data_IF_134623854800
#
_entry.id   IF_134623854800
#
_cell.length_a   1.000
_cell.length_b   1.000
_cell.length_c   1.000
_cell.angle_alpha   90.00
_cell.angle_beta   90.00
_cell.angle_gamma   90.00
#
_symmetry.space_group_name_H-M   'P 1'
#
loop_
_entity.id
_entity.type
_entity.pdbx_description
1 polymer ?
#
# COMPACT_ATOMS: atom_id res chain seq x y z
N UNK A 1 32.03 1.48 39.85
CA UNK A 1 31.93 0.44 39.06
C UNK A 1 30.82 0.44 38.56
N UNK A 2 30.29 1.60 37.71
CA UNK A 2 28.92 1.73 36.86
C UNK A 2 28.92 1.29 35.29
N UNK A 3 28.17 -0.06 35.35
CA UNK A 3 27.69 -0.72 34.28
C UNK A 3 27.22 -0.19 33.47
N UNK A 4 27.71 0.24 31.74
CA UNK A 4 26.79 0.71 31.14
C UNK A 4 26.55 0.00 29.95
N UNK A 5 25.04 -0.28 30.46
CA UNK A 5 24.17 -1.52 29.40
C UNK A 5 23.83 -0.90 27.98
N UNK A 6 25.10 -1.25 26.98
CA UNK A 6 24.80 -1.24 25.84
C UNK A 6 23.50 -2.02 25.23
N UNK A 7 22.90 -1.36 24.59
CA UNK A 7 21.09 -1.56 24.12
C UNK A 7 22.03 -2.07 22.73
N UNK A 8 21.92 -3.28 22.66
CA UNK A 8 22.29 -3.67 21.30
C UNK A 8 20.95 -4.19 20.85
N UNK A 9 20.45 -3.12 19.68
CA UNK A 9 18.85 -3.19 19.28
C UNK A 9 19.24 -4.60 17.87
N UNK A 10 18.94 -5.43 18.33
CA UNK A 10 18.54 -6.75 17.60
C UNK A 10 17.76 -6.44 16.47
N UNK A 11 18.30 -6.04 15.38
CA UNK A 11 17.38 -6.13 13.91
C UNK A 11 17.35 -7.93 13.69
N UNK A 12 15.83 -7.95 14.04
CA UNK A 12 15.22 -9.18 14.03
C UNK A 12 15.32 -8.93 11.99
N UNK A 13 16.28 -10.05 11.42
CA UNK A 13 16.44 -9.94 10.08
C UNK A 13 14.35 -10.71 9.74
N UNK A 14 14.33 -10.04 9.07
CA UNK A 14 12.68 -10.95 9.01
C UNK A 14 12.89 -11.55 8.05
N UNK A 15 12.73 -12.70 8.31
CA UNK A 15 13.12 -14.15 7.30
C UNK A 15 12.41 -14.22 6.07
N UNK A 16 12.90 -14.59 4.89
CA UNK A 16 11.91 -14.84 3.73
C UNK A 16 10.72 -15.63 3.74
N UNK A 17 10.56 -16.15 4.63
CA UNK A 17 9.40 -16.80 4.80
C UNK A 17 8.06 -15.93 4.95
N UNK A 18 8.18 -14.69 5.43
CA UNK A 18 7.40 -13.50 5.97
C UNK A 18 6.97 -13.09 4.42
N UNK A 19 7.45 -13.00 3.37
CA UNK A 19 6.54 -12.25 2.08
C UNK A 19 5.32 -12.69 1.47
N UNK A 20 4.72 -14.36 2.10
CA UNK A 20 3.42 -14.76 1.24
C UNK A 20 2.84 -14.86 2.16
N UNK A 21 1.23 -14.93 1.95
CA UNK A 21 -0.21 -15.37 2.72
C UNK A 21 0.02 -16.58 3.22
N UNK A 22 -0.19 -17.13 4.43
CA UNK A 22 -0.35 -18.33 4.63
C UNK A 22 -0.82 -19.70 3.58
N UNK A 23 -0.40 -20.77 3.35
CA UNK A 23 -0.09 -21.45 3.07
C UNK A 23 0.58 -21.31 1.34
N UNK A 24 0.78 -20.13 0.94
CA UNK A 24 1.44 -20.23 -0.07
C UNK A 24 3.47 -20.41 0.26
N UNK A 25 3.95 -20.54 -0.85
CA UNK A 25 5.21 -20.53 -1.01
C UNK A 25 6.42 -19.72 -1.72
N UNK A 26 7.02 -18.57 -1.21
CA UNK A 26 7.58 -18.07 -1.96
C UNK A 26 8.71 -18.58 -3.10
N UNK A 27 8.76 -17.69 -3.90
CA UNK A 27 9.77 -18.31 -5.04
C UNK A 27 10.44 -17.19 -5.41
N UNK A 28 12.10 -17.50 -5.48
CA UNK A 28 13.00 -15.85 -5.20
C UNK A 28 13.12 -15.91 -6.85
N UNK A 29 13.10 -16.67 -7.69
CA UNK A 29 13.43 -16.96 -9.29
C UNK A 29 12.78 -16.23 -10.01
N UNK A 30 11.50 -15.80 -9.61
CA UNK A 30 10.33 -15.19 -10.00
C UNK A 30 9.43 -14.06 -9.37
N UNK A 31 9.87 -14.16 -7.90
CA UNK A 31 9.37 -12.60 -6.80
C UNK A 31 8.18 -13.71 -6.80
N UNK A 32 7.15 -14.53 -6.87
CA UNK A 32 6.03 -14.97 -6.92
C UNK A 32 5.78 -16.09 -5.49
N UNK A 33 4.72 -15.87 -4.73
CA UNK A 33 4.20 -16.80 -3.96
C UNK A 33 3.20 -18.02 -4.63
N UNK A 34 3.42 -19.48 -4.49
CA UNK A 34 2.42 -20.24 -4.94
C UNK A 34 2.12 -20.97 -4.07
N UNK A 35 0.70 -21.43 -4.17
CA UNK A 35 0.21 -22.68 -3.55
C UNK A 35 -0.34 -23.88 -4.48
N UNK A 36 -0.31 -24.88 -3.99
CA UNK A 36 -0.96 -25.99 -4.38
C UNK A 36 -2.23 -27.00 -3.63
N UNK A 37 -3.69 -27.09 -4.36
CA UNK A 37 -4.63 -26.98 -3.13
C UNK A 37 -4.26 -28.35 -2.74
N UNK A 38 -5.05 -29.02 -1.46
CA UNK A 38 -4.70 -30.39 -1.31
C UNK A 38 -6.21 -31.12 -1.69
N UNK A 39 -7.20 -30.46 -2.20
CA UNK A 39 -8.05 -31.06 -2.97
C UNK A 39 -7.94 -30.72 -4.46
N UNK A 40 -8.99 -31.85 -5.05
CA UNK A 40 -9.12 -31.31 -6.71
C UNK A 40 -10.32 -31.33 -6.78
N UNK A 41 -10.22 -30.40 -8.02
CA UNK A 41 -11.08 -29.23 -8.27
C UNK A 41 -11.21 -29.72 -10.01
N UNK A 42 -12.61 -29.25 -10.92
CA UNK A 42 -12.36 -29.38 -12.12
C UNK A 42 -12.41 -28.03 -12.23
N UNK A 43 -11.85 -27.66 -13.75
CA UNK A 43 -11.41 -26.54 -13.89
C UNK A 43 -11.98 -25.00 -13.52
N UNK A 44 -12.82 -24.59 -13.45
CA UNK A 44 -13.34 -23.81 -13.16
C UNK A 44 -14.15 -23.63 -11.60
N UNK A 45 -13.76 -24.49 -10.66
CA UNK A 45 -13.84 -24.89 -9.47
C UNK A 45 -12.36 -24.24 -8.79
N UNK A 46 -11.22 -24.51 -9.92
CA UNK A 46 -9.84 -24.42 -9.19
C UNK A 46 -10.10 -22.80 -9.26
N UNK A 47 -9.98 -22.00 -10.75
CA UNK A 47 -10.09 -21.14 -10.82
C UNK A 47 -11.06 -20.40 -9.86
N UNK A 48 -12.07 -20.45 -9.30
CA UNK A 48 -12.58 -19.85 -7.90
C UNK A 48 -12.11 -20.03 -6.70
N UNK A 49 -11.61 -21.63 -6.78
CA UNK A 49 -10.65 -21.38 -5.55
C UNK A 49 -9.28 -20.89 -5.02
N UNK A 50 -9.08 -20.73 -6.28
CA UNK A 50 -7.73 -19.86 -6.49
C UNK A 50 -8.19 -18.61 -6.18
N UNK A 51 -9.26 -17.85 -6.44
CA UNK A 51 -9.88 -16.81 -6.21
C UNK A 51 -10.18 -16.41 -4.72
N UNK A 52 -11.13 -18.05 -4.30
CA UNK A 52 -11.03 -17.64 -2.77
C UNK A 52 -9.79 -17.45 -1.26
N UNK A 53 -8.64 -17.70 -1.95
CA UNK A 53 -7.60 -17.93 -1.52
C UNK A 53 -7.25 -16.58 -1.57
N UNK A 54 -7.36 -15.69 -2.54
CA UNK A 54 -6.74 -14.16 -2.45
C UNK A 54 -5.84 -14.37 -3.65
N UNK A 55 -5.57 -15.08 -4.45
CA UNK A 55 -4.78 -15.17 -5.73
C UNK A 55 -5.62 -15.41 -6.92
N UNK A 56 -4.60 -16.12 -7.96
CA UNK A 56 -5.28 -16.73 -9.60
C UNK A 56 -5.28 -17.92 -9.75
N UNK A 57 -5.48 -18.53 -10.71
CA UNK A 57 -5.27 -20.14 -11.01
C UNK A 57 -3.36 -19.15 -11.74
N UNK A 58 -2.60 -20.19 -12.13
CA UNK A 58 -1.03 -19.88 -12.84
C UNK A 58 -1.34 -20.00 -14.33
N UNK A 59 -1.49 -18.56 -14.64
CA UNK A 59 -1.10 -18.23 -16.35
C UNK A 59 0.50 -18.96 -16.04
N UNK A 60 1.17 -19.38 -17.11
CA UNK A 60 2.98 -19.07 -16.99
C UNK A 60 3.11 -18.04 -18.38
N UNK A 61 4.81 -17.43 -17.82
CA UNK A 61 5.54 -16.46 -18.29
C UNK A 61 6.45 -17.26 -19.12
N UNK A 62 7.09 -16.36 -19.90
CA UNK A 62 8.45 -16.63 -19.75
C UNK A 62 9.81 -17.06 -19.49
N UNK A 63 9.96 -18.33 -19.04
CA UNK A 63 11.04 -18.47 -18.24
C UNK A 63 10.66 -19.15 -16.60
N UNK A 64 9.30 -19.32 -16.18
CA UNK A 64 8.99 -20.08 -15.28
C UNK A 64 9.17 -21.55 -15.50
N UNK A 65 8.79 -21.93 -16.80
CA UNK A 65 8.79 -23.43 -17.36
C UNK A 65 9.72 -24.51 -16.59
N UNK A 66 10.82 -24.04 -16.14
CA UNK A 66 12.03 -24.86 -15.41
C UNK A 66 11.24 -25.12 -14.09
N UNK A 67 11.37 -23.83 -13.10
CA UNK A 67 10.83 -23.58 -12.07
C UNK A 67 9.43 -24.33 -11.57
N UNK A 68 8.47 -24.47 -12.86
CA UNK A 68 7.47 -24.94 -12.45
C UNK A 68 7.46 -26.38 -12.24
N UNK A 69 8.40 -26.77 -13.57
CA UNK A 69 8.53 -28.19 -13.84
C UNK A 69 8.95 -29.00 -12.28
N UNK A 70 10.33 -27.92 -11.75
CA UNK A 70 10.57 -28.65 -10.21
C UNK A 70 9.59 -28.47 -8.86
N UNK A 71 8.72 -27.60 -8.95
CA UNK A 71 7.80 -27.39 -8.44
C UNK A 71 6.67 -28.73 -8.45
N UNK A 72 6.56 -29.12 -9.50
CA UNK A 72 4.83 -29.69 -9.86
C UNK A 72 5.61 -31.61 -9.99
N UNK A 73 6.97 -31.42 -10.04
CA UNK A 73 7.86 -32.85 -10.60
C UNK A 73 7.84 -34.08 -9.34
N UNK A 74 7.10 -33.94 -8.38
CA UNK A 74 6.62 -34.90 -7.30
C UNK A 74 5.26 -35.04 -7.15
N UNK A 75 4.33 -34.41 -8.06
CA UNK A 75 2.70 -34.38 -8.16
C UNK A 75 2.30 -35.85 -8.90
N UNK A 76 1.65 -36.63 -8.29
CA UNK A 76 0.82 -37.46 -9.32
C UNK A 76 -0.18 -37.07 -10.07
N UNK A 77 -0.94 -36.02 -10.03
CA UNK A 77 -2.06 -35.22 -10.91
C UNK A 77 -1.71 -34.57 -11.20
N UNK A 78 -1.82 -33.85 -12.05
CA UNK A 78 -1.38 -32.31 -13.07
C UNK A 78 -1.90 -31.43 -12.41
N UNK A 79 -1.22 -29.88 -12.04
CA UNK A 79 -1.96 -28.83 -11.63
C UNK A 79 -2.61 -28.37 -12.68
N UNK A 80 -3.93 -27.50 -12.82
CA UNK A 80 -4.82 -26.49 -13.74
C UNK A 80 -3.47 -25.49 -13.95
N UNK A 81 -3.22 -24.79 -15.13
CA UNK A 81 -3.04 -23.98 -15.57
C UNK A 81 -4.02 -23.18 -16.12
N UNK A 82 -4.28 -20.99 -16.01
CA UNK A 82 -5.01 -20.52 -16.05
C UNK A 82 -4.78 -20.62 -17.77
N UNK A 83 -4.98 -21.27 -18.68
CA UNK A 83 -4.88 -21.63 -19.73
C UNK A 83 -6.14 -21.99 -20.72
N UNK A 84 -7.07 -21.74 -21.46
CA UNK A 84 -8.00 -22.39 -22.26
C UNK A 84 -7.98 -22.35 -23.80
N UNK A 85 -8.67 -23.46 -24.81
CA UNK A 85 -8.54 -23.64 -26.15
C UNK A 85 -9.93 -22.91 -26.24
N UNK A 86 -9.60 -21.45 -27.44
CA UNK A 86 -11.09 -21.20 -28.17
C UNK A 86 -11.48 -22.22 -28.84
N UNK A 87 -12.10 -22.41 -29.03
CA UNK A 87 -12.87 -24.18 -29.80
C UNK A 87 -13.39 -23.55 -31.17
N UNK A 88 -13.59 -22.50 -31.39
CA UNK A 88 -13.76 -21.62 -32.83
C UNK A 88 -12.41 -21.79 -33.64
N UNK A 89 -11.35 -21.11 -32.87
CA UNK A 89 -10.41 -20.12 -33.48
C UNK A 89 -9.08 -21.84 -33.74
N UNK A 90 -9.50 -23.07 -32.49
CA UNK A 90 -8.19 -23.14 -32.01
C UNK A 90 -7.23 -22.67 -31.34
N UNK A 91 -7.12 -21.77 -31.14
CA UNK A 91 -6.27 -21.16 -30.48
C UNK A 91 -6.36 -21.06 -28.54
N UNK A 92 -5.09 -21.58 -28.53
CA UNK A 92 -5.11 -21.37 -26.61
C UNK A 92 -4.62 -19.88 -25.73
N UNK A 93 -5.67 -19.34 -24.93
CA UNK A 93 -5.57 -17.91 -24.37
C UNK A 93 -5.08 -18.00 -22.86
N UNK A 94 -4.78 -17.51 -22.03
CA UNK A 94 -4.34 -17.30 -20.29
C UNK A 94 -5.61 -16.98 -20.40
N UNK A 95 -6.47 -17.17 -19.09
CA UNK A 95 -7.59 -16.02 -18.47
C UNK A 95 -7.39 -15.22 -18.30
N UNK A 96 -6.06 -14.64 -17.96
CA UNK A 96 -5.80 -13.14 -17.39
C UNK A 96 -5.42 -12.17 -18.72
N UNK A 97 -5.52 -12.73 -20.08
CA UNK A 97 -5.33 -12.34 -21.32
C UNK A 97 -4.03 -11.76 -21.43
N UNK A 98 -3.12 -12.80 -20.59
CA UNK A 98 -1.85 -12.65 -21.12
C UNK A 98 -1.23 -13.33 -22.14
N UNK A 99 -0.29 -12.85 -23.01
CA UNK A 99 0.09 -13.60 -23.80
C UNK A 99 0.43 -15.12 -23.64
N UNK A 100 -0.34 -15.78 -24.77
CA UNK A 100 -0.27 -17.40 -24.15
C UNK A 100 0.89 -17.80 -25.20
N UNK A 101 1.58 -18.31 -23.99
CA UNK A 101 3.48 -18.59 -24.89
C UNK A 101 3.37 -20.30 -25.27
N UNK A 102 3.45 -20.50 -26.90
CA UNK A 102 2.94 -21.39 -27.26
C UNK A 102 4.43 -22.56 -27.30
N UNK A 103 5.24 -22.39 -26.91
CA UNK A 103 6.68 -22.91 -26.75
C UNK A 103 6.67 -23.70 -25.96
N UNK A 104 6.07 -23.91 -24.71
CA UNK A 104 5.58 -24.42 -23.15
C UNK A 104 5.23 -25.61 -23.23
N UNK A 105 4.81 -26.09 -24.37
CA UNK A 105 4.02 -27.62 -24.38
C UNK A 105 5.22 -28.46 -24.11
N UNK A 106 4.43 -29.75 -23.99
CA UNK A 106 5.52 -31.03 -23.56
C UNK A 106 5.45 -31.62 -25.36
N UNK A 107 6.20 -32.52 -25.25
CA UNK A 107 6.44 -33.46 -26.58
C UNK A 107 4.92 -34.32 -26.56
N UNK A 108 4.25 -33.67 -27.54
CA UNK A 108 3.11 -34.23 -28.48
C UNK A 108 1.81 -33.86 -27.96
N UNK A 109 2.10 -32.52 -27.28
CA UNK A 109 1.21 -31.29 -27.06
C UNK A 109 0.86 -30.52 -28.01
N UNK A 110 -0.05 -29.63 -28.18
CA UNK A 110 -1.52 -29.68 -27.94
C UNK A 110 -1.90 -30.70 -28.54
N UNK A 111 -3.26 -31.57 -27.78
CA UNK A 111 -3.62 -32.69 -28.49
C UNK A 111 -5.19 -32.40 -28.24
N UNK A 112 -6.07 -31.95 -29.54
CA UNK A 112 -7.39 -31.87 -29.29
C UNK A 112 -7.86 -32.80 -28.74
N UNK A 113 -7.72 -34.04 -28.74
CA UNK A 113 -8.50 -35.29 -27.88
C UNK A 113 -8.51 -35.40 -26.75
N UNK A 114 -7.40 -34.62 -26.06
CA UNK A 114 -7.24 -34.33 -24.78
C UNK A 114 -7.75 -33.50 -24.11
N UNK A 115 -8.50 -32.36 -24.31
CA UNK A 115 -9.20 -31.38 -23.74
C UNK A 115 -8.91 -29.67 -24.31
N UNK A 116 -10.11 -29.16 -24.36
CA UNK A 116 -9.69 -27.47 -24.62
C UNK A 116 -8.83 -26.74 -23.23
N UNK A 117 -8.62 -27.70 -21.72
CA UNK A 117 -7.96 -26.62 -20.86
C UNK A 117 -6.54 -27.44 -20.51
N UNK A 118 -5.88 -26.78 -19.86
CA UNK A 118 -4.35 -27.31 -19.81
C UNK A 118 -3.96 -27.38 -18.30
N UNK A 119 -3.08 -28.55 -18.35
CA UNK A 119 -2.75 -28.75 -17.33
C UNK A 119 -0.94 -28.40 -17.20
N UNK A 120 -0.53 -28.49 -16.02
CA UNK A 120 1.36 -28.63 -15.97
C UNK A 120 1.69 -30.10 -15.71
N UNK A 121 2.37 -30.64 -16.53
CA UNK A 121 3.07 -32.12 -16.61
C UNK A 121 4.40 -31.83 -15.98
N UNK A 122 5.22 -32.11 -14.96
CA UNK A 122 6.34 -31.58 -14.43
C UNK A 122 7.04 -32.81 -14.57
N UNK A 123 7.33 -33.86 -15.27
CA UNK A 123 8.61 -34.89 -15.31
C UNK A 123 9.50 -34.57 -16.02
N UNK A 124 10.06 -35.31 -15.51
CA UNK A 124 12.14 -34.21 -15.97
C UNK A 124 12.07 -34.65 -17.43
N UNK A 125 11.69 -35.94 -17.78
CA UNK A 125 12.03 -35.93 -19.68
C UNK A 125 11.10 -35.59 -20.27
N UNK A 126 9.82 -34.81 -20.08
CA UNK A 126 9.02 -34.35 -20.52
C UNK A 126 8.08 -33.41 -20.19
N UNK A 127 8.16 -32.43 -19.72
CA UNK A 127 7.84 -31.27 -18.87
C UNK A 127 7.15 -30.12 -19.48
N UNK A 128 5.91 -29.82 -19.54
CA UNK A 128 5.62 -28.93 -20.22
C UNK A 128 3.91 -28.49 -20.21
N UNK A 129 3.00 -27.75 -20.67
CA UNK A 129 1.65 -27.44 -20.83
C UNK A 129 1.03 -28.74 -21.61
N UNK A 130 0.14 -29.56 -21.28
CA UNK A 130 -0.50 -30.21 -21.63
C UNK A 130 -2.03 -30.43 -21.72
N UNK A 131 -2.77 -30.78 -22.81
CA UNK A 131 -4.43 -30.43 -22.25
C UNK A 131 -5.05 -31.62 -21.60
N UNK A 132 -6.41 -30.75 -21.25
CA UNK A 132 -6.93 -31.99 -20.45
C UNK A 132 -8.58 -31.49 -20.21
N UNK A 133 -9.33 -32.59 -20.53
CA UNK A 133 -10.95 -32.22 -20.06
C UNK A 133 -11.15 -31.45 -18.75
N UNK A 134 -11.69 -30.17 -19.42
CA UNK A 134 -12.12 -29.15 -18.11
C UNK A 134 -12.65 -29.67 -17.05
N UNK A 135 -13.30 -31.01 -17.21
CA UNK A 135 -14.30 -31.27 -15.87
C UNK A 135 -13.36 -32.45 -15.07
N UNK A 136 -11.64 -32.90 -15.34
CA UNK A 136 -11.09 -33.63 -14.74
C UNK A 136 -11.37 -33.05 -13.69
N UNK A 137 -10.80 -33.99 -12.06
CA UNK A 137 -10.48 -33.41 -11.22
C UNK A 137 -8.81 -33.83 -11.15
N UNK A 138 -8.13 -32.56 -10.97
CA UNK A 138 -7.10 -31.89 -10.62
C UNK A 138 -6.31 -30.56 -10.08
N UNK A 139 -5.34 -30.46 -9.13
CA UNK A 139 -5.52 -29.21 -8.33
C UNK A 139 -5.05 -28.40 -9.06
N UNK A 140 -5.59 -27.25 -7.85
CA UNK A 140 -5.36 -25.96 -8.04
C UNK A 140 -4.50 -25.35 -7.55
N UNK A 141 -3.76 -24.92 -8.88
CA UNK A 141 -2.62 -24.36 -8.79
C UNK A 141 -2.41 -22.26 -8.84
N UNK A 142 -2.11 -22.23 -7.47
CA UNK A 142 -2.56 -20.90 -7.42
C UNK A 142 -1.38 -20.03 -7.83
N UNK A 143 -1.49 -18.75 -8.10
CA UNK A 143 -0.59 -17.67 -7.60
C UNK A 143 -0.65 -16.47 -6.93
N UNK A 144 0.34 -15.81 -5.84
CA UNK A 144 -0.02 -14.47 -5.62
C UNK A 144 1.51 -13.42 -6.24
N UNK A 145 1.35 -12.60 -7.02
CA UNK A 145 2.39 -11.64 -6.35
C UNK A 145 2.23 -10.83 -5.04
N UNK A 146 3.49 -11.26 -4.71
CA UNK A 146 3.37 -10.37 -2.85
C UNK A 146 3.38 -9.22 -2.99
N UNK A 147 2.82 -8.78 -2.28
CA UNK A 147 2.72 -6.79 -2.38
C UNK A 147 4.03 -6.66 -1.48
N UNK A 148 5.13 -6.10 -2.53
CA UNK A 148 6.19 -5.97 -2.22
C UNK A 148 6.47 -4.58 -1.31
N UNK A 149 5.15 -4.18 -0.28
CA UNK A 149 5.34 -3.21 0.32
C UNK A 149 4.54 -3.44 1.63
N UNK A 150 5.45 -3.54 2.87
CA UNK A 150 4.60 -3.89 4.30
C UNK A 150 2.95 -3.34 4.46
N UNK A 151 2.91 -4.15 4.78
CA UNK A 151 1.27 -4.14 5.91
C UNK A 151 -0.35 -3.54 4.93
N UNK A 152 -1.01 -4.46 4.82
CA UNK A 152 -2.31 -3.87 5.04
C UNK A 152 -2.69 -3.68 3.51
N UNK A 153 -3.83 -4.59 2.89
CA UNK A 153 -4.94 -4.46 2.06
C UNK A 153 -5.78 -3.33 2.76
N UNK A 154 -5.81 -1.87 2.04
CA UNK A 154 -6.66 -1.63 1.41
C UNK A 154 -7.17 -1.88 -0.33
N UNK A 155 -7.92 -1.80 -0.64
CA UNK A 155 -8.59 -1.62 -2.10
C UNK A 155 -8.13 -0.56 -2.56
N UNK A 156 -7.92 -1.18 -3.80
CA UNK A 156 -7.45 -0.28 -4.74
C UNK A 156 -8.44 0.68 -5.16
N UNK A 157 -9.33 1.48 -4.37
CA UNK A 157 -10.29 2.16 -4.66
C UNK A 157 -9.76 3.60 -4.03
N UNK A 158 -8.85 3.85 -3.15
CA UNK A 158 -7.87 5.26 -3.06
C UNK A 158 -6.65 4.78 -2.82
N UNK A 159 -5.91 5.60 -3.73
CA UNK A 159 -4.48 6.33 -3.65
C UNK A 159 -3.95 6.31 -2.53
N UNK A 160 -3.24 5.52 -1.75
CA UNK A 160 -2.64 5.81 -0.91
C UNK A 160 -1.46 7.17 -1.38
N UNK A 161 -1.71 8.24 -0.35
CA UNK A 161 -1.05 9.95 -0.44
C UNK A 161 0.02 8.64 0.25
N UNK A 162 1.24 8.89 -0.09
CA UNK A 162 2.45 8.79 0.47
C UNK A 162 3.74 9.98 0.86
N UNK A 163 3.57 10.40 1.91
CA UNK A 163 4.35 11.13 1.89
C UNK A 163 5.73 11.60 2.65
N UNK A 164 6.86 11.79 1.91
CA UNK A 164 8.79 11.26 2.55
C UNK A 164 8.87 12.36 3.64
N UNK A 165 9.73 12.16 4.36
CA UNK A 165 10.67 13.59 5.36
C UNK A 165 11.91 13.66 5.10
N UNK A 166 12.42 13.06 3.72
CA UNK A 166 13.62 13.53 2.68
C UNK A 166 13.02 14.13 1.75
N UNK A 167 13.54 15.17 0.93
CA UNK A 167 13.26 16.12 -0.05
C UNK A 167 13.53 15.56 -1.46
N UNK A 168 13.50 13.49 -1.26
CA UNK A 168 14.10 13.46 -2.35
C UNK A 168 12.91 11.69 -2.95
N UNK A 169 12.44 11.64 -3.97
CA UNK A 169 11.85 10.26 -4.11
C UNK A 169 12.65 9.44 -5.20
N UNK A 170 12.66 8.07 -5.09
CA UNK A 170 13.28 7.61 -5.44
C UNK A 170 12.10 6.63 -6.26
N UNK A 171 11.44 6.73 -7.48
CA UNK A 171 10.72 5.41 -8.19
C UNK A 171 11.02 4.53 -9.01
N UNK A 172 10.62 3.72 -8.86
CA UNK A 172 11.67 2.04 -9.41
C UNK A 172 10.57 2.00 -10.66
N UNK A 173 10.55 2.07 -11.53
CA UNK A 173 9.42 0.85 -12.27
C UNK A 173 10.16 -0.05 -13.03
N UNK A 174 9.89 -1.38 -13.06
CA UNK A 174 10.16 -2.50 -13.79
C UNK A 174 9.23 -2.88 -14.97
N UNK A 175 9.32 -3.03 -15.95
CA UNK A 175 8.41 -3.94 -16.84
C UNK A 175 9.93 -5.42 -17.28
N UNK A 176 8.68 -6.03 -17.70
CA UNK A 176 9.85 -7.59 -18.95
C UNK A 176 8.99 -7.23 -20.34
N UNK A 177 10.30 -7.65 -20.99
CA UNK A 177 9.50 -7.93 -22.74
C UNK A 177 8.29 -8.44 -23.11
N UNK A 178 7.48 -9.29 -22.03
CA UNK A 178 6.73 -10.25 -21.93
C UNK A 178 5.30 -9.75 -22.33
N UNK A 179 5.08 -8.49 -21.41
CA UNK A 179 3.17 -7.74 -21.44
C UNK A 179 4.02 -6.12 -21.08
N UNK A 180 2.76 -5.56 -21.58
CA UNK A 180 2.61 -3.91 -21.68
C UNK A 180 1.03 -4.12 -21.62
N UNK A 181 1.04 -2.50 -20.50
CA UNK A 181 -0.18 -2.14 -20.33
C UNK A 181 -0.44 -1.11 -20.14
N UNK A 182 -1.34 0.27 -19.66
CA UNK A 182 -1.26 1.40 -19.63
C UNK A 182 -0.19 1.81 -18.70
N UNK A 183 -0.10 1.38 -17.71
CA UNK A 183 1.30 2.17 -16.82
C UNK A 183 0.64 2.63 -15.66
N UNK A 184 1.01 3.40 -15.32
CA UNK A 184 0.98 4.07 -14.20
C UNK A 184 0.57 5.98 -14.49
N UNK A 185 0.09 6.58 -13.60
CA UNK A 185 0.38 8.22 -13.57
C UNK A 185 0.18 8.29 -12.18
N UNK A 186 1.40 8.87 -11.75
CA UNK A 186 1.27 9.76 -10.60
C UNK A 186 1.39 11.12 -10.12
N UNK A 187 1.01 11.36 -9.58
CA UNK A 187 0.78 13.23 -9.31
C UNK A 187 1.87 12.96 -7.80
N UNK A 188 2.64 14.12 -7.61
CA UNK A 188 2.94 13.99 -5.97
C UNK A 188 2.96 16.14 -5.89
N UNK A 189 2.83 15.80 -4.88
CA UNK A 189 3.04 17.71 -4.66
C UNK A 189 4.46 17.82 -2.89
N UNK A 190 4.38 18.71 -3.31
CA UNK A 190 5.78 19.29 -2.03
C UNK A 190 4.67 19.43 -0.52
N UNK A 191 4.59 18.64 0.20
CA UNK A 191 4.95 18.83 1.62
C UNK A 191 5.74 19.76 1.81
N UNK A 192 5.62 21.41 2.36
CA UNK A 192 6.71 21.44 3.13
C UNK A 192 6.64 21.51 4.53
N UNK A 193 7.40 20.74 4.94
CA UNK A 193 7.84 20.54 6.36
C UNK A 193 8.45 21.27 6.88
N UNK A 194 7.84 22.54 7.37
CA UNK A 194 8.26 23.56 8.21
C UNK A 194 9.22 23.23 9.50
N UNK A 195 10.03 24.21 10.07
CA UNK A 195 10.45 23.20 11.52
C UNK A 195 8.99 24.00 12.01
N UNK A 196 8.52 23.22 13.54
CA UNK A 196 8.03 23.92 14.38
C UNK A 196 8.13 25.12 14.43
N UNK A 197 7.56 26.22 14.65
CA UNK A 197 7.22 27.65 15.44
C UNK A 197 6.83 27.34 16.94
N UNK A 198 7.98 28.04 17.45
CA UNK A 198 7.89 28.04 18.74
C UNK A 198 7.70 29.13 19.47
N UNK A 199 6.57 28.90 20.37
CA UNK A 199 6.42 30.50 21.16
C UNK A 199 7.22 30.22 22.01
N UNK A 200 8.35 30.89 22.44
CA UNK A 200 9.23 31.47 23.27
C UNK A 200 9.14 32.08 24.48
N UNK A 201 7.73 33.21 24.68
CA UNK A 201 7.18 34.01 25.47
C UNK A 201 6.65 32.88 27.15
N UNK A 202 7.04 33.67 27.85
CA UNK A 202 6.15 33.23 29.70
C UNK A 202 4.85 33.11 29.73
N UNK A 203 4.17 34.83 29.29
CA UNK A 203 2.84 34.66 29.76
C UNK A 203 1.91 35.00 28.82
N UNK A 204 2.10 35.61 27.82
CA UNK A 204 1.90 35.67 26.76
C UNK A 204 2.27 35.24 25.15
N UNK A 205 1.43 35.28 24.25
CA UNK A 205 1.69 35.34 22.65
C UNK A 205 0.94 35.28 21.99
N UNK A 206 1.39 35.87 20.43
CA UNK A 206 0.15 35.23 19.40
C UNK A 206 0.96 34.44 18.53
N UNK A 207 0.27 33.45 17.89
CA UNK A 207 0.48 33.14 16.46
C UNK A 207 -0.36 33.20 15.18
N UNK A 208 0.01 32.89 14.41
CA UNK A 208 -0.63 33.01 12.80
C UNK A 208 -0.35 32.04 12.15
N UNK A 209 -1.53 31.92 11.28
CA UNK A 209 -1.39 31.30 9.37
C UNK A 209 -0.44 31.83 8.92
N UNK A 210 0.93 30.73 8.46
CA UNK A 210 1.81 30.93 7.05
C UNK A 210 0.95 32.68 6.39
N UNK A 211 1.57 33.48 5.98
CA UNK A 211 1.30 35.04 5.06
C UNK A 211 0.32 35.51 5.85
N UNK A 212 -0.41 35.54 7.04
CA UNK A 212 -1.67 35.91 7.52
C UNK A 212 -0.91 37.66 7.81
N UNK A 213 -1.96 38.68 7.35
CA UNK A 213 -3.13 38.64 7.02
C UNK A 213 -3.51 37.79 5.25
N UNK A 214 -2.42 38.03 4.64
CA UNK A 214 -2.53 37.22 3.37
C UNK A 214 -2.79 35.61 2.93
N UNK A 215 -3.22 35.35 2.27
CA UNK A 215 -3.67 34.41 1.93
C UNK A 215 -2.75 32.73 2.10
N UNK A 216 -3.16 32.31 2.84
CA UNK A 216 -2.01 31.01 3.13
C UNK A 216 -0.92 30.34 1.90
N UNK A 217 -0.38 29.49 2.15
CA UNK A 217 -0.05 28.28 1.25
C UNK A 217 -0.39 27.43 0.38
N UNK A 218 -0.39 26.69 -0.29
CA UNK A 218 -1.24 25.32 -0.55
C UNK A 218 -0.34 24.77 0.05
N UNK A 219 -1.22 23.31 0.00
CA UNK A 219 -0.45 21.92 0.52
C UNK A 219 0.65 22.27 1.95
N UNK A 220 0.05 23.62 2.75
CA UNK A 220 1.20 23.47 4.07
C UNK A 220 0.33 22.60 5.39
N UNK A 221 1.77 22.13 5.56
CA UNK A 221 1.88 21.74 6.96
C UNK A 221 2.52 21.97 8.10
N UNK A 222 2.28 23.15 9.32
CA UNK A 222 2.94 24.14 9.73
C UNK A 222 2.83 23.22 11.28
N UNK A 223 3.19 23.17 12.47
CA UNK A 223 3.11 22.72 13.55
C UNK A 223 3.39 24.11 14.31
N UNK A 224 2.72 24.46 15.34
CA UNK A 224 3.09 25.24 16.66
C UNK A 224 3.15 24.63 18.04
N UNK A 225 4.28 25.43 18.61
CA UNK A 225 4.45 24.99 19.97
C UNK A 225 4.12 26.16 20.99
N UNK A 226 3.28 26.00 21.83
CA UNK A 226 3.27 26.71 23.41
C UNK A 226 3.59 25.55 24.39
N UNK A 227 4.69 26.00 25.06
CA UNK A 227 5.07 25.91 25.97
C UNK A 227 5.59 26.97 27.22
N UNK A 228 4.64 26.91 28.21
CA UNK A 228 4.61 27.36 29.72
C UNK A 228 5.14 26.32 30.54
N UNK A 229 5.69 27.56 31.70
CA UNK A 229 6.14 26.88 33.09
C UNK A 229 5.28 25.61 33.45
N UNK A 230 6.44 25.04 34.31
CA UNK A 230 5.72 23.64 34.95
C UNK A 230 4.07 24.02 35.52
N UNK A 231 2.76 23.31 35.56
CA UNK A 231 1.76 23.77 36.63
C UNK A 231 0.82 24.94 36.03
N UNK A 232 1.49 25.90 35.00
CA UNK A 232 0.70 26.48 33.86
C UNK A 232 -0.16 25.93 33.34
N UNK A 233 -1.40 26.93 33.01
CA UNK A 233 -2.59 26.34 32.17
C UNK A 233 -2.69 27.45 31.00
N UNK A 234 -2.81 26.76 29.86
CA UNK A 234 -2.49 28.14 28.76
C UNK A 234 -4.01 27.97 28.30
N UNK A 235 -4.62 29.34 28.13
CA UNK A 235 -5.98 29.45 27.40
C UNK A 235 -5.25 30.39 26.22
N UNK A 236 -6.19 29.48 25.17
CA UNK A 236 -6.17 29.96 23.58
C UNK A 236 -7.19 30.80 22.93
N UNK A 237 -7.22 31.94 22.50
CA UNK A 237 -7.91 32.59 22.07
C UNK A 237 -7.77 32.54 20.09
N UNK A 238 -9.28 32.27 19.33
CA UNK A 238 -8.76 32.49 18.38
C UNK A 238 -9.76 33.46 17.86
N UNK A 239 -9.32 35.05 17.70
CA UNK A 239 -10.11 36.16 17.29
C UNK A 239 -10.53 36.66 15.58
N UNK A 240 -9.70 35.76 14.84
CA UNK A 240 -9.90 35.57 13.72
C UNK A 240 -9.78 34.25 12.98
N UNK A 241 -10.38 33.64 11.99
CA UNK A 241 -10.56 32.36 11.46
C UNK A 241 -11.21 32.77 9.88
N UNK A 242 -10.70 32.18 9.04
CA UNK A 242 -11.11 31.92 7.76
C UNK A 242 -10.05 30.86 7.11
N UNK A 243 -10.73 29.54 6.58
CA UNK A 243 -9.96 28.49 5.70
C UNK A 243 -10.88 28.43 4.81
N UNK A 244 -10.93 27.67 4.05
CA UNK A 244 -11.19 26.25 3.25
C UNK A 244 -12.43 25.57 4.34
N UNK A 245 -13.56 25.37 4.58
CA UNK A 245 -14.50 24.67 4.68
C UNK A 245 -14.19 23.06 4.62
N UNK A 246 -14.23 22.43 5.72
CA UNK A 246 -14.04 20.88 6.05
C UNK A 246 -12.42 20.35 4.84
N UNK A 247 -11.98 21.42 3.89
CA UNK A 247 -10.37 20.73 3.53
C UNK A 247 -8.83 21.00 4.13
N UNK A 248 -9.06 22.71 4.61
CA UNK A 248 -8.27 23.44 5.16
C UNK A 248 -8.59 23.70 6.42
N UNK A 249 -7.64 23.54 7.54
CA UNK A 249 -8.11 23.06 8.66
C UNK A 249 -6.59 23.41 9.89
N UNK A 250 -7.27 23.94 11.05
CA UNK A 250 -5.97 23.85 12.21
C UNK A 250 -6.72 22.96 13.62
N UNK A 251 -5.79 22.24 13.99
CA UNK A 251 -5.74 20.83 15.04
C UNK A 251 -5.33 21.66 16.03
N UNK A 252 -6.31 21.30 16.83
CA UNK A 252 -5.44 21.76 18.38
C UNK A 252 -5.42 20.43 19.05
N UNK A 253 -4.42 20.10 20.01
CA UNK A 253 -3.82 19.31 20.92
C UNK A 253 -3.63 19.89 21.87
N UNK A 254 -4.29 19.22 23.30
CA UNK A 254 -3.21 19.43 24.60
C UNK A 254 -2.36 18.35 25.44
N UNK A 255 -1.44 18.63 24.18
CA UNK A 255 -0.37 17.32 24.45
C UNK A 255 1.16 17.90 23.51
N UNK A 256 1.90 17.25 23.87
CA UNK A 256 3.49 17.83 23.09
C UNK A 256 3.77 17.20 21.63
N UNK A 257 2.40 15.99 21.29
CA UNK A 257 2.33 15.78 20.22
C UNK A 257 0.87 15.35 19.67
N UNK A 258 0.66 14.59 19.09
CA UNK A 258 -0.78 14.65 17.76
C UNK A 258 -1.48 13.23 18.98
N UNK A 259 -1.74 13.80 20.04
CA UNK A 259 -2.47 12.22 20.54
C UNK A 259 -3.14 12.40 21.44
N UNK A 260 -3.59 13.89 21.91
CA UNK A 260 -4.87 14.46 22.59
C UNK A 260 -4.95 15.83 21.85
N UNK A 261 -6.06 15.24 20.92
CA UNK A 261 -6.81 16.02 19.59
C UNK A 261 -7.95 16.83 20.33
N UNK A 262 -8.46 18.10 20.81
CA UNK A 262 -9.01 18.68 21.34
C UNK A 262 -10.18 19.42 20.31
N UNK A 263 -10.01 19.59 19.41
CA UNK A 263 -10.52 20.39 18.23
C UNK A 263 -10.24 20.50 16.93
N UNK A 264 -10.52 20.46 15.74
CA UNK A 264 -10.64 20.66 14.54
C UNK A 264 -11.00 21.86 13.88
N UNK A 265 -10.60 23.06 13.69
CA UNK A 265 -11.44 24.03 13.55
C UNK A 265 -11.01 24.40 11.67
N UNK A 266 -12.13 24.76 10.90
CA UNK A 266 -12.32 24.71 9.29
C UNK A 266 -13.32 25.70 9.04
N UNK A 267 -13.21 26.64 8.20
CA UNK A 267 -14.20 27.73 7.57
C UNK A 267 -14.31 28.94 8.15
N UNK A 268 -15.27 29.64 8.11
CA UNK A 268 -15.35 31.29 8.15
C UNK A 268 -16.14 31.37 9.20
N UNK A 269 -16.47 30.58 9.92
CA UNK A 269 -17.72 30.44 11.46
C UNK A 269 -17.27 30.16 12.81
N UNK A 270 -16.19 30.11 12.90
CA UNK A 270 -14.65 29.78 14.14
C UNK A 270 -14.75 30.49 15.14
N UNK A 271 -14.54 32.02 14.54
CA UNK A 271 -13.79 32.87 15.38
C UNK A 271 -15.52 33.74 15.94
N UNK A 272 -15.54 34.10 17.00
CA UNK A 272 -14.46 33.93 18.43
C UNK A 272 -14.40 32.33 18.44
N UNK A 273 -13.34 31.83 19.08
CA UNK A 273 -13.55 30.86 19.43
C UNK A 273 -12.44 31.35 21.00
N UNK A 274 -12.61 29.99 22.17
CA UNK A 274 -11.76 30.30 22.97
C UNK A 274 -11.46 28.65 24.01
N UNK A 275 -10.49 28.04 24.52
CA UNK A 275 -9.79 27.10 25.18
C UNK A 275 -8.82 27.24 26.62
N UNK A 276 -9.56 26.26 27.78
CA UNK A 276 -8.33 26.74 28.41
C UNK A 276 -8.01 24.77 28.23
N UNK A 277 -6.52 24.82 27.88
CA UNK A 277 -5.31 23.90 28.42
C UNK A 277 -5.57 23.08 29.52
N UNK A 278 -5.65 21.92 29.64
CA UNK A 278 -5.33 21.42 30.69
C UNK A 278 -3.82 20.82 31.35
N UNK A 279 -2.88 20.96 30.53
CA UNK A 279 -1.61 20.87 30.54
C UNK A 279 -0.72 22.45 30.09
N UNK A 280 0.72 22.29 30.73
CA UNK A 280 1.52 23.56 30.53
C UNK A 280 2.34 23.55 28.97
N UNK A 281 1.73 22.31 27.82
CA UNK A 281 2.27 22.42 26.52
C UNK A 281 0.83 22.41 25.45
N UNK A 282 1.01 23.07 24.71
CA UNK A 282 -0.21 23.07 23.34
C UNK A 282 0.42 22.55 22.32
N UNK A 283 0.10 21.45 21.50
CA UNK A 283 0.40 21.99 19.46
C UNK A 283 -0.71 22.26 18.99
N UNK A 284 -0.59 22.87 17.69
CA UNK A 284 -1.11 23.55 16.85
C UNK A 284 -0.26 22.63 15.52
N UNK A 285 -1.76 22.13 15.09
CA UNK A 285 -1.35 22.07 13.54
C UNK A 285 -1.94 22.56 12.55
N UNK A 286 -1.47 23.16 11.58
CA UNK A 286 -2.35 23.86 10.19
C UNK A 286 -1.61 23.44 9.02
N UNK A 287 -2.80 22.73 8.13
CA UNK A 287 -3.31 21.92 7.00
C UNK A 287 -4.03 22.33 6.17
N UNK A 288 -3.64 22.85 5.00
CA UNK A 288 -4.07 23.23 3.97
C UNK A 288 -4.07 22.31 2.53
N UNK A 289 -4.65 22.78 1.53
CA UNK A 289 -4.78 21.61 0.06
C UNK A 289 -4.45 22.39 -0.83
N UNK A 290 -4.72 21.95 -1.95
CA UNK A 290 -4.19 22.44 -3.54
C UNK A 290 -4.90 23.49 -4.23
N UNK A 291 -5.87 23.87 -3.37
CA UNK A 291 -6.60 25.21 -3.92
C UNK A 291 -7.80 26.12 -2.91
N UNK A 292 -7.95 27.05 -2.80
CA UNK A 292 -9.02 28.10 -2.27
C UNK A 292 -8.27 28.29 -0.90
N UNK A 293 -7.39 28.89 -1.05
CA UNK A 293 -6.88 29.72 0.03
C UNK A 293 -7.52 31.21 0.31
N UNK A 294 -7.19 31.46 1.84
CA UNK A 294 -7.29 32.80 2.40
C UNK A 294 -7.02 33.26 3.24
N UNK A 295 -7.11 34.09 3.80
CA UNK A 295 -6.17 34.85 5.02
C UNK A 295 -5.71 33.91 6.20
N UNK A 296 -6.22 32.86 6.18
CA UNK A 296 -6.46 32.18 7.32
C UNK A 296 -6.74 32.04 8.91
N UNK A 297 -5.42 32.15 10.30
CA UNK A 297 -6.30 32.66 11.25
C UNK A 297 -5.41 33.33 12.24
N UNK A 298 -5.91 34.02 13.32
CA UNK A 298 -5.31 34.62 14.45
C UNK A 298 -5.06 34.26 15.80
N UNK A 299 -4.70 34.01 16.59
CA UNK A 299 -4.47 33.44 17.82
C UNK A 299 -3.47 34.19 18.73
N UNK A 300 -4.37 34.21 20.19
CA UNK A 300 -3.50 34.93 21.05
C UNK A 300 -3.65 33.85 22.00
N UNK A 301 -2.83 33.65 23.35
CA UNK A 301 -2.36 32.50 24.25
C UNK A 301 -1.95 33.28 25.27
N UNK A 302 -2.31 33.34 26.50
CA UNK A 302 -1.94 33.80 27.74
C UNK A 302 -1.59 32.42 28.85
N UNK A 303 -1.07 32.66 29.44
CA UNK A 303 -0.64 31.91 30.95
C UNK A 303 -1.71 32.12 32.12
N UNK A 304 -2.54 30.69 32.54
CA UNK A 304 -3.35 31.10 33.90
C UNK A 304 -2.52 30.45 34.71
#
# INVERSE_FOLDING_TARGET
MIFLILFLLLFSAISPDNECPYRYKFYANTAICYHLSDDFYDFNGAVRYCESTGGKLVSLIQGERAGIANLTSHLLVQPWVASKRNTTTGIFYNLDHSVFISDQWAQGEPNPANGDCVTFKGVSSNFGLQTTQCYQQQYAFCKIVPDLCNGGIQHLDQFNRHSTQINTITMGFRTNYVFTDIGFHATWNVERIQPPIISNTTNYGELTSPNYPEDYDTFDKQLFYIQVVEGGRINVTIDDFFTQETFDYLDIFDSSNQSSKVVRLSGNSVAPWSWLSTSSVVLLKFVSDGSYQYRGWHLTWNMI
#
